data_IF_518129127241
#
_entry.id   IF_518129127241
#
_cell.length_a   1.000
_cell.length_b   1.000
_cell.length_c   1.000
_cell.angle_alpha   90.00
_cell.angle_beta   90.00
_cell.angle_gamma   90.00
#
_symmetry.space_group_name_H-M   'P 1'
#
loop_
_entity.id
_entity.type
_entity.pdbx_description
1 polymer ?
#
# COMPACT_ATOMS: atom_id res chain seq x y z
N UNK A 1 8.95 25.52 -58.90
CA UNK A 1 10.04 26.41 -59.32
C UNK A 1 10.42 26.99 -57.57
N UNK A 2 11.99 26.79 -57.63
CA UNK A 2 12.39 27.42 -56.09
C UNK A 2 12.10 26.88 -54.57
N UNK A 3 13.37 26.06 -54.71
CA UNK A 3 13.56 25.87 -53.39
C UNK A 3 14.28 26.65 -52.42
N UNK A 4 14.24 26.89 -51.19
CA UNK A 4 15.20 27.51 -50.37
C UNK A 4 15.82 26.86 -49.19
N UNK A 5 16.74 26.32 -49.69
CA UNK A 5 18.09 25.99 -48.60
C UNK A 5 18.40 26.88 -47.47
N UNK A 6 18.44 26.81 -46.15
CA UNK A 6 18.98 27.66 -45.33
C UNK A 6 19.48 26.57 -44.59
N UNK A 7 21.07 27.25 -44.81
CA UNK A 7 22.02 26.12 -43.94
C UNK A 7 22.44 26.91 -42.66
N UNK A 8 22.62 26.60 -41.49
CA UNK A 8 22.92 27.29 -40.26
C UNK A 8 24.27 26.72 -39.83
N UNK A 9 25.32 27.04 -39.86
CA UNK A 9 26.92 27.17 -39.71
C UNK A 9 26.61 27.41 -38.06
N UNK A 10 26.68 26.04 -37.32
CA UNK A 10 27.37 26.16 -36.10
C UNK A 10 28.94 26.24 -35.75
N UNK A 11 29.49 27.29 -35.50
CA UNK A 11 31.08 27.16 -35.30
C UNK A 11 31.16 26.46 -33.63
N UNK A 12 32.05 25.40 -33.86
CA UNK A 12 32.84 25.06 -32.48
C UNK A 12 33.90 25.74 -32.28
N UNK A 13 33.31 26.22 -30.99
CA UNK A 13 34.34 26.99 -30.10
C UNK A 13 35.29 25.47 -29.22
N UNK A 14 36.04 24.67 -29.32
CA UNK A 14 36.91 24.05 -28.68
C UNK A 14 37.38 25.12 -26.99
N UNK A 15 36.50 25.13 -26.26
CA UNK A 15 37.59 25.61 -25.00
C UNK A 15 38.45 24.50 -24.53
N UNK A 16 39.71 24.35 -24.57
CA UNK A 16 40.33 23.39 -23.07
C UNK A 16 40.47 23.68 -21.90
N UNK A 17 39.88 23.26 -21.19
CA UNK A 17 39.49 23.35 -19.83
C UNK A 17 40.36 22.08 -19.00
N UNK A 18 41.24 22.48 -18.58
CA UNK A 18 42.26 21.13 -17.75
C UNK A 18 41.48 20.60 -17.02
N UNK A 19 41.51 18.96 -17.08
CA UNK A 19 40.59 18.23 -15.69
C UNK A 19 41.98 18.58 -14.32
N UNK A 20 41.48 19.15 -13.61
CA UNK A 20 41.91 19.60 -12.51
C UNK A 20 40.95 18.56 -11.58
N UNK A 21 41.44 17.63 -10.89
CA UNK A 21 40.47 16.47 -10.05
C UNK A 21 39.36 17.21 -9.27
N UNK A 22 37.94 16.81 -9.39
CA UNK A 22 36.41 16.64 -8.57
C UNK A 22 36.78 15.74 -7.36
N UNK A 23 38.05 15.74 -6.64
CA UNK A 23 38.13 14.84 -5.51
C UNK A 23 38.41 15.74 -4.03
N UNK A 24 39.24 16.60 -4.53
CA UNK A 24 39.28 17.98 -3.54
C UNK A 24 37.98 18.77 -3.42
N UNK A 25 37.47 19.34 -3.58
CA UNK A 25 36.14 19.97 -3.08
C UNK A 25 35.33 19.20 -2.24
N UNK A 26 35.03 18.04 -2.22
CA UNK A 26 34.69 16.94 -1.46
C UNK A 26 34.70 16.94 -0.11
N UNK A 27 36.33 16.98 0.01
CA UNK A 27 36.94 16.79 1.14
C UNK A 27 37.22 17.98 2.16
N UNK A 28 36.79 19.17 1.86
CA UNK A 28 36.57 20.45 2.67
C UNK A 28 35.47 20.95 2.72
N UNK A 29 33.94 19.86 2.60
CA UNK A 29 32.86 20.03 2.80
C UNK A 29 32.55 19.46 4.35
N UNK A 30 33.36 18.37 4.33
CA UNK A 30 33.32 17.08 5.64
C UNK A 30 33.51 17.51 6.74
N UNK A 31 34.69 18.50 6.49
CA UNK A 31 35.71 18.57 7.65
C UNK A 31 34.98 19.33 8.62
N UNK A 32 33.46 20.36 7.69
CA UNK A 32 33.22 21.33 9.14
C UNK A 32 31.70 21.31 9.13
N UNK A 33 31.48 20.31 9.57
CA UNK A 33 30.17 19.96 10.16
C UNK A 33 30.59 18.87 11.32
N UNK A 34 31.41 19.51 11.94
CA UNK A 34 30.97 18.96 13.90
C UNK A 34 29.86 19.54 14.14
N UNK A 35 28.39 19.25 14.66
CA UNK A 35 28.15 18.94 15.44
C UNK A 35 28.01 19.73 17.04
N UNK A 36 27.59 20.92 17.38
CA UNK A 36 28.19 20.91 18.53
C UNK A 36 27.65 20.07 19.88
N UNK A 37 28.84 19.41 20.52
CA UNK A 37 28.19 18.55 21.38
C UNK A 37 27.18 19.21 22.50
N UNK A 38 26.03 18.88 22.13
CA UNK A 38 24.77 18.69 22.76
C UNK A 38 24.70 17.79 23.72
N UNK A 39 24.78 17.79 24.56
CA UNK A 39 24.27 16.52 25.58
C UNK A 39 22.60 16.65 25.45
N UNK A 40 22.36 15.88 24.45
CA UNK A 40 21.01 15.16 24.20
C UNK A 40 20.80 14.07 24.44
N UNK A 41 19.53 14.68 25.74
CA UNK A 41 18.60 13.80 26.41
C UNK A 41 18.09 13.04 25.29
N UNK A 42 18.38 11.97 24.88
CA UNK A 42 17.20 11.17 24.03
C UNK A 42 16.00 11.10 23.94
N UNK A 43 15.85 11.44 22.82
CA UNK A 43 14.01 11.74 22.24
C UNK A 43 13.29 10.12 22.46
N UNK A 44 13.86 9.46 23.24
CA UNK A 44 13.31 8.28 23.01
C UNK A 44 12.34 7.94 23.64
N UNK A 45 11.75 9.10 24.62
CA UNK A 45 10.62 9.14 25.58
C UNK A 45 8.93 9.72 24.62
N UNK A 46 9.49 10.22 23.42
CA UNK A 46 8.33 11.14 22.62
C UNK A 46 7.48 9.97 21.65
N UNK A 47 8.53 8.92 21.17
CA UNK A 47 8.01 7.18 20.66
C UNK A 47 7.37 6.67 21.34
N UNK A 48 7.82 6.51 22.72
CA UNK A 48 7.09 6.01 23.65
C UNK A 48 5.57 6.41 23.74
N UNK A 49 5.68 7.14 24.12
CA UNK A 49 4.03 7.75 24.59
C UNK A 49 3.48 8.11 23.63
N UNK A 50 3.60 7.81 22.80
CA UNK A 50 2.87 7.91 21.58
C UNK A 50 2.29 5.89 21.68
N UNK A 51 2.93 5.35 21.50
CA UNK A 51 2.45 4.23 21.49
C UNK A 51 2.12 3.22 22.29
N UNK A 52 2.18 3.34 23.66
CA UNK A 52 1.28 3.38 24.54
C UNK A 52 -0.22 3.96 24.92
N UNK A 53 -0.11 4.54 23.81
CA UNK A 53 -2.20 4.48 23.68
C UNK A 53 -3.19 4.66 22.90
N UNK A 54 -2.68 3.58 22.12
CA UNK A 54 -3.39 2.68 21.38
C UNK A 54 -3.72 1.66 22.25
N UNK A 55 -5.17 1.16 22.25
CA UNK A 55 -5.22 -0.05 23.17
C UNK A 55 -6.01 -0.89 21.99
N UNK A 56 -5.65 -2.47 22.24
CA UNK A 56 -6.01 -3.14 21.18
C UNK A 56 -6.88 -4.51 21.82
N UNK A 57 -7.69 -4.78 20.91
CA UNK A 57 -8.48 -6.06 21.51
C UNK A 57 -8.27 -7.43 19.96
N UNK A 58 -7.07 -7.68 20.06
CA UNK A 58 -6.67 -8.54 18.86
C UNK A 58 -7.94 -9.62 18.91
N UNK A 59 -8.46 -10.41 19.65
CA UNK A 59 -9.86 -11.58 19.50
C UNK A 59 -10.82 -10.83 18.92
N UNK A 60 -10.78 -9.53 18.82
CA UNK A 60 -12.66 -8.81 18.36
C UNK A 60 -12.23 -7.76 17.28
N UNK A 61 -10.54 -7.71 16.88
CA UNK A 61 -10.46 -6.73 15.90
C UNK A 61 -10.94 -5.28 16.23
N UNK A 62 -10.63 -4.96 17.34
CA UNK A 62 -10.83 -3.71 18.18
C UNK A 62 -9.48 -2.80 18.11
N UNK A 63 -9.62 -1.55 17.88
CA UNK A 63 -8.62 -0.37 17.84
C UNK A 63 -9.19 0.35 18.71
N UNK A 64 -8.78 1.28 19.82
CA UNK A 64 -8.91 2.11 20.36
C UNK A 64 -7.77 3.13 20.52
N UNK A 65 -8.58 4.83 19.83
CA UNK A 65 -7.31 5.73 20.38
C UNK A 65 -7.91 6.35 21.25
N UNK A 66 -7.29 7.55 21.46
CA UNK A 66 -7.53 8.20 22.37
C UNK A 66 -8.61 9.54 21.84
N UNK A 67 -8.94 9.60 22.81
CA UNK A 67 -10.04 11.07 22.78
C UNK A 67 -10.07 12.10 22.37
N UNK A 68 -10.32 12.65 21.09
CA UNK A 68 -9.47 13.99 20.20
C UNK A 68 -8.68 14.15 19.34
N UNK A 69 -8.09 12.74 19.26
CA UNK A 69 -7.28 12.52 18.32
C UNK A 69 -7.60 12.33 16.70
N UNK A 70 -7.49 12.66 15.70
CA UNK A 70 -7.70 12.17 13.96
C UNK A 70 -6.81 10.73 14.47
N UNK A 71 -7.88 9.88 13.67
CA UNK A 71 -7.06 8.34 13.42
C UNK A 71 -6.60 8.49 12.12
N UNK A 72 -5.12 7.97 12.48
CA UNK A 72 -4.45 7.75 11.34
C UNK A 72 -3.83 6.08 11.26
N UNK A 73 -4.06 6.10 9.98
CA UNK A 73 -4.03 4.92 9.15
C UNK A 73 -2.55 4.95 8.07
N UNK A 74 -1.83 4.36 7.77
CA UNK A 74 -0.83 3.67 7.04
C UNK A 74 -1.39 2.82 6.08
N UNK A 75 -1.57 2.97 4.91
CA UNK A 75 -1.22 2.10 3.90
C UNK A 75 -0.04 1.63 3.39
N UNK A 76 0.24 0.41 3.38
CA UNK A 76 1.73 0.08 2.44
C UNK A 76 1.10 -1.07 1.48
N UNK A 77 1.37 -1.37 0.33
CA UNK A 77 1.12 -1.94 -0.65
C UNK A 77 2.60 -2.54 -2.01
N UNK A 78 1.86 -3.38 -2.18
CA UNK A 78 3.04 -4.12 -3.35
C UNK A 78 4.70 -3.83 -3.31
N UNK A 79 4.80 -4.42 -1.45
CA UNK A 79 6.23 -4.96 -1.51
C UNK A 79 6.78 -5.38 -1.99
N UNK A 80 6.19 -6.74 -2.76
CA UNK A 80 7.01 -7.98 -3.55
C UNK A 80 8.34 -8.26 -3.31
N UNK A 81 8.79 -8.51 -1.71
CA UNK A 81 9.65 -9.18 -1.71
C UNK A 81 10.34 -10.11 -2.31
N UNK A 82 11.09 -10.30 -2.33
CA UNK A 82 12.20 -11.30 -3.70
C UNK A 82 13.11 -11.81 -2.79
N UNK A 83 13.12 -13.49 -2.58
CA UNK A 83 14.21 -13.78 -2.44
C UNK A 83 14.84 -14.64 -4.13
N UNK A 84 15.56 -14.18 -4.75
CA UNK A 84 16.36 -14.78 -5.61
C UNK A 84 17.01 -15.73 -5.80
N UNK A 85 17.47 -16.41 -4.35
CA UNK A 85 17.63 -17.68 -3.88
C UNK A 85 16.73 -18.88 -3.79
N UNK A 86 15.35 -18.24 -4.61
CA UNK A 86 14.09 -19.81 -4.42
C UNK A 86 13.19 -19.38 -5.38
N UNK A 87 14.05 -18.66 -6.36
CA UNK A 87 13.89 -18.73 -8.02
C UNK A 87 13.51 -19.82 -8.63
N UNK A 88 12.02 -20.32 -9.14
CA UNK A 88 11.88 -21.27 -9.41
C UNK A 88 12.28 -21.57 -10.94
N UNK A 89 12.36 -20.67 -11.89
CA UNK A 89 12.84 -20.33 -13.15
C UNK A 89 14.24 -19.81 -13.28
N UNK A 90 15.28 -20.36 -12.52
CA UNK A 90 17.11 -19.72 -12.18
C UNK A 90 17.08 -19.03 -14.12
N UNK A 91 17.18 -18.77 -14.91
CA UNK A 91 16.96 -18.67 -15.69
C UNK A 91 16.18 -17.09 -15.99
N UNK A 92 15.08 -17.02 -14.92
CA UNK A 92 14.38 -15.55 -15.36
C UNK A 92 15.29 -14.79 -14.55
N UNK A 93 16.21 -14.53 -13.80
CA UNK A 93 17.08 -13.44 -13.12
C UNK A 93 18.45 -13.29 -13.89
N UNK A 94 18.90 -11.92 -14.50
CA UNK A 94 19.99 -12.03 -14.68
C UNK A 94 20.64 -11.68 -13.35
N UNK A 95 22.15 -11.21 -13.64
CA UNK A 95 23.41 -11.54 -12.39
C UNK A 95 22.81 -10.07 -11.43
N UNK A 96 22.29 -8.76 -11.81
CA UNK A 96 22.01 -7.37 -11.16
C UNK A 96 20.82 -7.66 -10.70
N UNK A 97 19.76 -8.56 -10.81
CA UNK A 97 18.57 -8.82 -9.83
C UNK A 97 18.71 -9.88 -9.06
N UNK A 98 19.74 -10.95 -9.32
CA UNK A 98 20.07 -11.96 -8.66
C UNK A 98 20.62 -11.11 -7.05
N UNK A 99 21.62 -10.17 -7.17
CA UNK A 99 22.26 -9.14 -6.09
C UNK A 99 21.22 -8.52 -5.79
N UNK A 100 20.37 -7.60 -6.39
CA UNK A 100 19.33 -6.79 -5.53
C UNK A 100 18.68 -7.42 -4.54
N UNK A 101 17.79 -8.34 -5.26
CA UNK A 101 17.49 -9.18 -4.91
C UNK A 101 17.63 -10.93 -3.91
N UNK A 102 18.79 -10.56 -3.37
CA UNK A 102 19.35 -11.41 -2.15
C UNK A 102 18.88 -11.37 -0.56
N UNK A 103 18.34 -12.59 -0.16
CA UNK A 103 17.82 -12.09 1.04
C UNK A 103 18.13 -11.61 1.70
N UNK A 104 19.12 -11.11 1.87
CA UNK A 104 20.38 -9.94 2.91
C UNK A 104 20.04 -8.25 2.88
N UNK A 105 19.33 -8.27 1.47
CA UNK A 105 19.37 -7.34 1.27
C UNK A 105 17.80 -6.72 1.20
N UNK A 106 17.02 -7.21 1.70
CA UNK A 106 15.64 -6.82 2.06
C UNK A 106 15.31 -5.36 3.24
N UNK A 107 16.45 -5.40 4.21
CA UNK A 107 16.53 -4.19 5.05
C UNK A 107 16.75 -3.06 4.37
N UNK A 108 17.43 -2.88 3.18
CA UNK A 108 17.64 -1.89 2.57
C UNK A 108 16.47 -1.66 1.56
N UNK A 109 16.09 -2.60 1.02
CA UNK A 109 15.00 -3.01 -0.50
C UNK A 109 13.74 -2.31 0.21
N UNK A 110 13.48 -2.25 1.90
CA UNK A 110 12.30 -2.83 1.89
C UNK A 110 11.85 -1.81 3.73
N UNK A 111 12.47 -2.77 4.29
CA UNK A 111 12.17 -2.70 5.69
C UNK A 111 12.80 -0.86 6.06
N UNK A 112 13.80 -0.58 5.95
CA UNK A 112 14.04 1.00 5.73
C UNK A 112 13.10 2.12 5.64
N UNK A 113 12.57 1.81 4.41
CA UNK A 113 11.29 2.57 3.78
C UNK A 113 10.19 2.31 4.72
N UNK A 114 9.69 1.59 5.55
CA UNK A 114 8.36 1.22 6.08
C UNK A 114 9.05 2.03 7.41
N UNK A 115 9.76 1.64 7.94
CA UNK A 115 10.41 2.45 9.24
C UNK A 115 10.12 4.11 9.17
N UNK A 116 11.05 4.41 8.14
CA UNK A 116 11.24 5.70 7.52
C UNK A 116 9.23 6.64 7.24
N UNK A 117 8.68 5.94 6.66
CA UNK A 117 7.08 6.26 6.34
C UNK A 117 6.16 5.69 7.90
N UNK A 118 6.61 4.95 8.95
CA UNK A 118 6.11 4.66 10.31
C UNK A 118 6.55 5.96 10.69
N UNK A 119 7.19 6.94 10.79
CA UNK A 119 7.90 7.65 11.71
C UNK A 119 7.62 8.79 11.46
N UNK A 120 6.97 8.93 9.60
CA UNK A 120 6.44 10.53 9.45
C UNK A 120 4.72 10.55 9.41
N UNK A 121 4.41 9.04 9.42
CA UNK A 121 2.95 8.82 9.25
C UNK A 121 2.46 8.92 11.04
N UNK A 122 3.24 8.68 12.06
CA UNK A 122 2.87 7.99 12.93
C UNK A 122 1.36 6.88 13.40
N UNK A 123 0.91 5.85 12.70
CA UNK A 123 -0.19 5.55 12.66
C UNK A 123 -0.78 4.96 13.69
N UNK A 124 -1.93 4.85 13.56
CA UNK A 124 -2.34 4.19 14.81
C UNK A 124 -3.06 2.60 14.28
N UNK A 125 -2.64 2.50 12.65
CA UNK A 125 -3.21 0.88 12.32
C UNK A 125 -2.56 1.21 11.04
N UNK A 126 -1.47 -0.02 10.41
CA UNK A 126 -1.13 -0.13 9.20
C UNK A 126 -2.28 -0.92 8.24
N UNK A 127 -2.32 -0.73 7.00
CA UNK A 127 -3.05 -1.66 6.20
C UNK A 127 -2.27 -1.90 5.02
N UNK A 128 -2.27 -3.15 5.53
CA UNK A 128 -1.45 -3.98 4.33
C UNK A 128 -2.26 -4.64 3.10
N UNK A 129 -2.08 -3.74 2.16
CA UNK A 129 -3.26 -4.35 0.99
C UNK A 129 -2.68 -4.59 -0.28
N UNK A 130 -2.02 -6.04 0.08
CA UNK A 130 -1.27 -6.93 -1.28
C UNK A 130 -0.32 -6.88 -1.42
N UNK A 131 0.30 -7.73 -2.14
CA UNK A 131 1.57 -8.18 -2.68
C UNK A 131 2.61 -8.08 -1.58
N UNK A 132 3.02 -8.85 -0.60
CA UNK A 132 3.81 -8.45 0.62
C UNK A 132 4.99 -8.96 -0.03
N UNK A 133 4.88 -10.15 -0.44
CA UNK A 133 5.86 -11.29 -0.91
C UNK A 133 5.42 -11.46 -2.71
N UNK A 134 6.60 -11.53 -3.58
CA UNK A 134 6.36 -11.95 -4.77
C UNK A 134 6.51 -13.78 -4.56
N UNK A 135 5.20 -14.50 -4.43
CA UNK A 135 5.24 -16.06 -3.97
C UNK A 135 6.35 -16.96 -4.54
N UNK A 136 6.50 -16.46 -5.87
CA UNK A 136 7.00 -17.90 -7.15
C UNK A 136 8.59 -17.48 -6.51
N UNK A 137 9.00 -15.92 -5.83
CA UNK A 137 10.20 -16.44 -5.14
C UNK A 137 10.59 -16.24 -3.78
N UNK A 138 9.01 -17.28 -3.18
CA UNK A 138 9.63 -17.51 -1.07
C UNK A 138 8.52 -18.26 -1.51
N UNK A 139 9.26 -19.91 -2.05
CA UNK A 139 8.37 -20.79 -1.88
C UNK A 139 8.66 -21.48 -0.07
N UNK A 140 9.41 -21.28 0.63
CA UNK A 140 9.34 -21.87 1.82
C UNK A 140 8.65 -20.29 2.76
N UNK A 141 8.45 -19.73 2.54
CA UNK A 141 7.27 -18.61 3.30
C UNK A 141 8.29 -18.04 3.93
N UNK A 142 9.94 -17.61 3.84
CA UNK A 142 11.15 -17.21 4.44
C UNK A 142 10.80 -15.96 4.63
N UNK A 143 10.41 -14.94 3.36
CA UNK A 143 10.80 -13.70 3.40
C UNK A 143 9.40 -13.22 4.19
N UNK A 144 8.24 -13.92 3.59
CA UNK A 144 6.95 -13.54 4.64
C UNK A 144 7.25 -13.63 6.22
N UNK A 145 7.72 -14.74 6.51
CA UNK A 145 8.30 -14.76 7.83
C UNK A 145 8.64 -13.49 8.36
N UNK A 146 9.86 -13.12 7.72
CA UNK A 146 10.26 -11.77 7.89
C UNK A 146 9.92 -10.73 7.96
N UNK A 147 9.00 -10.76 6.79
CA UNK A 147 8.37 -9.49 6.96
C UNK A 147 7.23 -9.50 8.41
N UNK A 148 6.79 -10.77 8.78
CA UNK A 148 5.57 -10.56 9.66
C UNK A 148 6.99 -10.28 10.88
N UNK A 149 7.97 -10.74 11.04
CA UNK A 149 8.79 -10.92 12.82
C UNK A 149 9.16 -9.08 12.58
N UNK A 150 9.33 -8.36 11.25
CA UNK A 150 9.45 -6.84 11.02
C UNK A 150 8.19 -6.23 11.53
N UNK A 151 7.02 -6.18 11.12
CA UNK A 151 6.10 -6.12 11.56
C UNK A 151 5.84 -5.49 12.90
N UNK A 152 5.59 -7.20 13.41
CA UNK A 152 5.60 -7.33 14.40
C UNK A 152 7.04 -6.05 15.38
N UNK A 153 7.66 -6.05 14.85
CA UNK A 153 9.00 -5.32 16.02
C UNK A 153 8.64 -3.71 16.16
N UNK A 154 6.91 -3.76 14.98
CA UNK A 154 6.92 -2.15 14.86
C UNK A 154 6.00 -2.00 16.14
N UNK A 155 5.03 -2.47 16.75
CA UNK A 155 4.40 -2.55 17.91
C UNK A 155 3.04 -2.05 17.85
N UNK A 156 2.94 -2.08 16.27
CA UNK A 156 1.61 -1.48 16.03
C UNK A 156 0.53 -2.00 15.41
N UNK A 157 -0.39 -2.33 15.55
CA UNK A 157 -1.84 -2.91 14.96
C UNK A 157 -1.49 -3.09 13.24
N UNK A 158 -1.19 -4.03 12.72
CA UNK A 158 -1.69 -3.89 11.51
C UNK A 158 -2.82 -5.07 10.64
N UNK A 159 -3.26 -5.10 9.52
CA UNK A 159 -4.23 -5.44 9.02
C UNK A 159 -3.64 -5.67 7.70
N UNK A 160 -2.99 -7.07 7.01
CA UNK A 160 -3.26 -7.39 5.63
C UNK A 160 -4.27 -8.14 5.03
N UNK A 161 -4.70 -7.80 3.56
CA UNK A 161 -5.23 -8.55 3.12
C UNK A 161 -3.94 -9.07 1.49
N UNK A 162 -4.34 -10.53 1.14
CA UNK A 162 -3.76 -10.95 0.10
C UNK A 162 -3.49 -10.06 -1.14
N UNK A 163 -2.42 -9.88 -1.94
CA UNK A 163 -2.73 -9.80 -3.14
C UNK A 163 -2.64 -11.09 -4.42
N UNK A 164 -2.10 -10.59 -5.97
CA UNK A 164 -2.48 -12.07 -6.09
C UNK A 164 -0.91 -12.60 -6.27
N UNK A 165 0.31 -11.96 -5.49
CA UNK A 165 1.37 -12.76 -5.62
C UNK A 165 1.32 -13.85 -4.24
N UNK A 166 0.79 -13.05 -3.09
CA UNK A 166 0.74 -13.78 -1.72
C UNK A 166 0.90 -14.86 -1.82
N UNK A 167 0.00 -15.56 -2.80
CA UNK A 167 -0.71 -17.07 -2.62
C UNK A 167 0.20 -18.16 -3.85
N UNK A 168 1.66 -16.94 -4.52
CA UNK A 168 1.99 -18.57 -5.26
C UNK A 168 3.09 -18.95 -5.02
N UNK A 169 3.30 -18.84 -3.12
CA UNK A 169 4.33 -19.42 -2.59
C UNK A 169 3.75 -21.59 -2.10
N UNK A 170 4.76 -21.82 -2.52
CA UNK A 170 4.59 -23.31 -2.11
C UNK A 170 4.37 -23.93 -1.27
N UNK A 171 4.50 -23.23 0.06
CA UNK A 171 4.04 -23.08 1.66
C UNK A 171 2.66 -23.57 1.08
N UNK A 172 1.72 -23.34 0.35
CA UNK A 172 0.45 -22.79 0.54
C UNK A 172 -0.42 -21.98 1.71
N UNK A 173 -1.33 -21.74 0.88
CA UNK A 173 -2.45 -20.81 1.49
C UNK A 173 -2.52 -20.93 3.22
N UNK A 174 -3.04 -21.76 3.47
CA UNK A 174 -3.13 -22.46 5.18
C UNK A 174 -1.82 -22.10 6.17
N UNK A 175 -1.11 -22.43 5.47
CA UNK A 175 0.50 -22.08 5.98
C UNK A 175 0.81 -20.69 6.51
N UNK A 176 0.19 -19.63 5.09
CA UNK A 176 0.30 -18.68 5.34
C UNK A 176 -0.37 -17.57 6.12
N UNK A 177 -1.93 -17.93 5.99
CA UNK A 177 -2.79 -17.81 7.00
C UNK A 177 -2.56 -17.76 8.52
N UNK A 178 -1.87 -19.13 9.17
CA UNK A 178 -1.83 -19.73 10.14
C UNK A 178 -0.64 -18.54 10.77
N UNK A 179 0.26 -18.26 9.93
CA UNK A 179 1.42 -17.26 10.10
C UNK A 179 1.25 -15.64 10.34
N UNK A 180 -0.36 -15.32 9.85
CA UNK A 180 -0.52 -14.25 10.05
C UNK A 180 -1.52 -13.84 11.22
N UNK A 181 -1.97 -15.00 11.51
CA UNK A 181 -2.69 -14.90 12.71
C UNK A 181 -2.22 -15.35 13.79
N UNK A 182 -1.02 -15.82 14.14
CA UNK A 182 -0.10 -16.41 14.85
C UNK A 182 0.63 -14.77 15.35
N UNK A 183 0.58 -14.00 14.38
CA UNK A 183 1.40 -12.74 14.75
C UNK A 183 0.55 -12.06 15.83
N UNK A 184 1.62 -11.17 16.97
CA UNK A 184 0.78 -10.97 18.20
C UNK A 184 0.06 -9.36 17.95
N UNK A 185 0.33 -8.43 16.79
CA UNK A 185 -0.18 -7.15 16.41
C UNK A 185 -1.22 -7.45 15.15
N UNK A 186 -0.68 -8.23 14.52
CA UNK A 186 -2.04 -8.88 13.09
C UNK A 186 -2.93 -8.96 13.12
N UNK A 187 -4.08 -8.30 12.47
CA UNK A 187 -5.55 -8.07 12.75
C UNK A 187 -5.87 -9.42 11.75
N UNK A 188 -5.45 -9.84 10.45
CA UNK A 188 -5.81 -10.84 9.80
C UNK A 188 -6.78 -12.06 10.78
N UNK A 189 -7.62 -12.43 10.29
CA UNK A 189 -8.75 -13.23 10.11
C UNK A 189 -9.00 -14.29 8.96
N UNK A 190 -8.46 -15.34 9.31
CA UNK A 190 -9.50 -16.39 8.27
C UNK A 190 -11.06 -16.62 8.23
N UNK A 191 -11.79 -16.17 7.48
CA UNK A 191 -13.09 -16.28 7.72
C UNK A 191 -13.69 -17.60 7.95
N UNK A 192 -14.47 -18.28 8.77
CA UNK A 192 -14.95 -19.28 9.42
C UNK A 192 -16.57 -19.43 9.00
N UNK A 193 -17.06 -18.25 8.58
CA UNK A 193 -18.34 -18.63 8.49
C UNK A 193 -19.29 -18.46 7.31
N UNK A 194 -20.22 -18.91 6.28
CA UNK A 194 -21.27 -18.46 5.77
C UNK A 194 -20.98 -17.96 4.52
N UNK A 195 -19.74 -17.43 3.87
CA UNK A 195 -19.13 -16.40 3.49
C UNK A 195 -17.83 -17.10 2.38
N UNK A 196 -17.65 -17.94 2.55
CA UNK A 196 -16.33 -18.59 1.80
C UNK A 196 -16.27 -18.35 0.45
N UNK A 197 -15.65 -17.33 0.28
CA UNK A 197 -15.21 -16.46 -1.06
C UNK A 197 -13.58 -15.44 -0.88
N UNK A 198 -12.51 -16.42 -0.63
CA UNK A 198 -11.26 -16.11 -0.88
C UNK A 198 -10.71 -16.21 1.06
N UNK A 199 -9.76 -15.93 0.58
CA UNK A 199 -8.83 -15.87 2.29
C UNK A 199 -8.65 -14.49 2.91
N UNK A 200 -9.40 -14.06 4.02
CA UNK A 200 -9.38 -13.30 5.02
C UNK A 200 -9.89 -12.08 4.62
N UNK A 201 -11.56 -12.32 4.24
CA UNK A 201 -11.90 -11.71 4.75
C UNK A 201 -12.55 -10.72 6.55
N UNK A 202 -12.07 -10.06 6.70
CA UNK A 202 -12.59 -9.41 7.84
C UNK A 202 -12.50 -8.14 8.38
N UNK A 203 -13.22 -7.77 9.38
CA UNK A 203 -13.67 -6.45 9.57
C UNK A 203 -13.16 -5.59 11.10
N UNK A 204 -12.38 -4.40 10.89
CA UNK A 204 -11.87 -3.77 12.50
C UNK A 204 -12.59 -2.71 13.07
N UNK A 205 -12.85 -3.06 14.16
CA UNK A 205 -13.69 -1.78 14.66
C UNK A 205 -12.54 -0.83 15.06
N UNK A 206 -12.43 0.51 15.14
CA UNK A 206 -12.06 1.79 15.96
C UNK A 206 -12.89 2.55 16.62
N UNK A 207 -12.57 2.14 18.30
CA UNK A 207 -13.07 3.12 19.12
C UNK A 207 -12.13 4.38 19.53
N UNK A 208 -12.78 5.70 19.85
CA UNK A 208 -12.20 6.65 20.29
C UNK A 208 -12.63 6.95 21.61
N UNK A 209 -12.23 6.35 22.85
CA UNK A 209 -12.83 6.33 23.88
C UNK A 209 -13.77 5.21 23.86
N UNK A 210 -15.16 4.97 24.66
CA UNK A 210 -16.14 3.71 24.43
C UNK A 210 -17.04 4.36 23.09
N UNK A 211 -16.25 4.92 22.06
CA UNK A 211 -17.86 5.14 20.79
C UNK A 211 -16.95 4.98 19.71
N UNK A 212 -17.83 3.79 18.97
CA UNK A 212 -17.19 3.58 17.75
C UNK A 212 -17.44 4.56 16.82
N UNK A 213 -16.15 4.80 15.94
CA UNK A 213 -16.27 5.87 15.32
C UNK A 213 -15.92 5.63 14.05
N UNK A 214 -15.29 4.32 13.28
CA UNK A 214 -14.97 3.92 12.18
C UNK A 214 -14.92 2.46 12.14
N UNK A 215 -15.21 1.80 10.64
CA UNK A 215 -15.50 0.47 10.45
C UNK A 215 -13.85 0.58 9.41
N UNK A 216 -13.00 -0.55 9.63
CA UNK A 216 -12.28 -0.81 8.36
C UNK A 216 -12.33 -2.18 7.88
N UNK A 217 -12.99 -1.99 6.62
CA UNK A 217 -13.21 -3.70 6.10
C UNK A 217 -12.23 -3.99 5.08
N UNK A 218 -11.39 -5.23 5.28
CA UNK A 218 -10.30 -5.89 4.40
C UNK A 218 -11.25 -7.52 3.56
N UNK A 219 -10.79 -7.17 2.08
CA UNK A 219 -11.64 -8.02 1.32
C UNK A 219 -10.91 -8.69 0.71
N UNK A 220 -10.36 -10.08 0.13
CA UNK A 220 -9.66 -10.40 -0.46
C UNK A 220 -9.63 -10.78 -2.05
N UNK A 221 -9.36 -10.00 -2.93
CA UNK A 221 -9.85 -9.85 -4.51
C UNK A 221 -9.68 -10.81 -5.28
N UNK A 222 -9.07 -12.06 -4.39
CA UNK A 222 -8.46 -13.03 -4.90
C UNK A 222 -7.51 -13.27 -6.59
N UNK A 223 -7.52 -13.18 -7.61
CA UNK A 223 -6.51 -12.98 -8.86
C UNK A 223 -5.50 -13.99 -9.06
N UNK A 224 -5.41 -15.07 -7.59
CA UNK A 224 -3.66 -15.46 -8.43
C UNK A 224 -4.07 -16.80 -9.35
N UNK A 225 -3.56 -16.57 -10.46
CA UNK A 225 -3.56 -17.27 -11.36
C UNK A 225 -2.03 -18.70 -11.48
N UNK A 226 -0.92 -18.19 -10.81
CA UNK A 226 0.19 -18.81 -10.56
C UNK A 226 0.09 -19.88 -9.73
N UNK A 227 -0.73 -20.09 -8.45
CA UNK A 227 -0.57 -20.35 -7.79
C UNK A 227 -0.35 -22.01 -7.69
N UNK A 228 0.39 -22.83 -7.00
CA UNK A 228 0.71 -24.22 -7.39
C UNK A 228 -0.08 -25.41 -7.07
N UNK A 229 -0.93 -24.46 -6.30
CA UNK A 229 -2.43 -24.93 -6.28
C UNK A 229 -3.63 -24.86 -6.70
N UNK A 230 -3.98 -25.59 -7.53
CA UNK A 230 -5.11 -25.16 -9.00
C UNK A 230 -6.37 -24.68 -7.89
N UNK A 231 -6.52 -25.22 -7.00
CA UNK A 231 -7.76 -24.79 -5.79
C UNK A 231 -8.10 -23.35 -5.98
N UNK A 232 -6.95 -22.80 -5.50
CA UNK A 232 -6.15 -21.27 -5.33
C UNK A 232 -6.26 -20.67 -6.74
N UNK A 233 -6.55 -20.98 -8.05
CA UNK A 233 -6.46 -20.38 -9.05
C UNK A 233 -7.47 -19.65 -9.44
N UNK A 234 -7.82 -18.68 -8.83
CA UNK A 234 -8.93 -17.65 -9.38
C UNK A 234 -9.25 -16.51 -10.29
N UNK A 235 -9.80 -16.38 -10.60
CA UNK A 235 -10.18 -14.53 -11.54
C UNK A 235 -10.44 -13.60 -10.47
N UNK A 236 -10.01 -12.70 -10.14
CA UNK A 236 -9.81 -11.64 -9.53
C UNK A 236 -11.37 -10.79 -9.68
N UNK A 237 -11.76 -11.04 -8.38
CA UNK A 237 -13.47 -10.60 -7.88
C UNK A 237 -13.74 -10.03 -6.55
N UNK A 238 -14.49 -9.23 -6.12
CA UNK A 238 -15.54 -8.82 -5.11
C UNK A 238 -16.87 -9.53 -5.31
N UNK A 239 -17.31 -10.79 -4.27
CA UNK A 239 -18.67 -11.58 -4.68
C UNK A 239 -19.59 -11.04 -3.97
N UNK A 240 -20.74 -11.52 -4.55
CA UNK A 240 -22.24 -10.96 -3.92
C UNK A 240 -22.00 -11.50 -2.19
N UNK A 241 -21.37 -12.58 -2.33
CA UNK A 241 -20.86 -12.89 -0.58
C UNK A 241 -20.13 -12.44 0.36
N UNK A 242 -19.29 -11.76 -0.03
CA UNK A 242 -18.32 -10.95 -0.01
C UNK A 242 -19.22 -8.99 0.26
N UNK A 243 -20.03 -8.93 -0.71
CA UNK A 243 -20.62 -7.65 -0.40
C UNK A 243 -21.81 -7.78 0.88
N UNK A 244 -22.36 -9.24 0.51
CA UNK A 244 -23.00 -9.35 2.29
C UNK A 244 -22.40 -9.24 3.36
N UNK A 245 -20.95 -9.95 3.44
CA UNK A 245 -19.80 -9.75 4.63
C UNK A 245 -20.29 -8.04 4.97
N UNK A 246 -19.68 -7.38 4.52
CA UNK A 246 -19.67 -6.16 5.04
C UNK A 246 -20.83 -5.41 5.05
N UNK A 247 -22.16 -5.71 4.47
CA UNK A 247 -23.44 -5.38 4.94
C UNK A 247 -23.74 -5.50 6.28
N UNK A 248 -23.83 -6.63 6.66
CA UNK A 248 -23.29 -7.95 7.88
C UNK A 248 -22.52 -7.14 9.02
N UNK A 249 -21.87 -6.75 8.85
CA UNK A 249 -20.35 -6.22 9.86
C UNK A 249 -21.34 -4.64 9.88
N UNK A 250 -21.44 -3.59 9.26
CA UNK A 250 -22.16 -2.57 9.39
C UNK A 250 -23.57 -2.50 9.82
N UNK A 251 -24.35 -3.44 9.61
CA UNK A 251 -25.14 -3.60 10.10
C UNK A 251 -25.17 -4.16 11.80
N UNK A 252 -24.76 -4.74 12.16
CA UNK A 252 -23.51 -5.39 13.36
C UNK A 252 -22.99 -3.64 14.12
N UNK A 253 -22.15 -3.19 13.73
CA UNK A 253 -22.13 -1.93 14.01
C UNK A 253 -23.03 -0.43 14.39
N UNK A 254 -24.06 -0.58 13.20
CA UNK A 254 -25.32 0.18 13.31
C UNK A 254 -26.02 -0.28 14.46
N UNK A 255 -26.62 -1.43 14.57
CA UNK A 255 -26.95 -2.01 16.05
C UNK A 255 -26.34 -1.81 17.13
N UNK A 256 -25.10 -1.83 17.24
CA UNK A 256 -24.38 -1.44 18.19
C UNK A 256 -24.29 0.44 18.49
N UNK A 257 -24.43 1.29 17.61
CA UNK A 257 -24.26 2.67 17.98
C UNK A 257 -25.53 3.05 18.07
N UNK A 258 -26.60 2.49 16.97
CA UNK A 258 -28.01 3.12 16.86
C UNK A 258 -27.78 4.05 15.73
N UNK A 259 -26.60 3.85 15.07
CA UNK A 259 -26.62 5.37 13.95
C UNK A 259 -25.31 4.49 12.78
N UNK A 260 -25.60 4.58 11.63
CA UNK A 260 -24.33 4.38 10.54
C UNK A 260 -22.86 4.92 10.81
N UNK A 261 -22.61 3.73 10.89
CA UNK A 261 -21.01 3.87 11.12
C UNK A 261 -19.92 4.40 9.82
N UNK A 262 -19.39 5.40 9.83
CA UNK A 262 -18.34 5.19 8.72
C UNK A 262 -17.74 3.71 8.47
N UNK A 263 -17.60 4.06 7.19
CA UNK A 263 -16.46 2.83 6.77
C UNK A 263 -15.07 3.23 6.28
N UNK A 264 -14.00 2.30 5.95
CA UNK A 264 -13.11 2.35 4.64
C UNK A 264 -13.23 0.92 4.47
N UNK A 265 -13.11 0.57 3.22
CA UNK A 265 -12.56 -0.32 2.42
C UNK A 265 -11.03 -0.91 1.61
N UNK A 266 -10.87 -1.65 2.15
CA UNK A 266 -9.23 -2.12 1.53
C UNK A 266 -9.09 -3.55 0.47
N UNK A 267 -8.45 -3.84 -0.02
CA UNK A 267 -8.51 -4.45 -1.06
C UNK A 267 -6.96 -4.39 -2.05
N UNK A 268 -6.75 -5.58 -2.74
CA UNK A 268 -5.63 -5.51 -3.40
C UNK A 268 -5.91 -5.16 -4.72
N UNK A 269 -6.40 -5.89 -5.95
CA UNK A 269 -6.82 -5.37 -7.15
C UNK A 269 -8.19 -4.83 -7.38
N UNK A 270 -7.80 -3.50 -8.20
CA UNK A 270 -9.08 -2.18 -8.01
C UNK A 270 -9.86 -2.99 -8.96
N UNK A 271 -11.14 -2.21 -8.51
CA UNK A 271 -12.16 -2.52 -9.14
C UNK A 271 -12.38 -1.62 -10.30
N UNK A 272 -13.51 -1.95 -10.99
CA UNK A 272 -13.55 -0.78 -12.64
C UNK A 272 -14.01 0.85 -11.50
N UNK A 273 -14.66 0.37 -10.18
CA UNK A 273 -15.18 2.08 -10.04
C UNK A 273 -13.46 3.19 -9.98
N UNK A 274 -12.71 2.50 -9.32
CA UNK A 274 -11.32 3.12 -9.70
C UNK A 274 -10.82 3.83 -10.86
N UNK A 275 -11.52 3.57 -12.03
CA UNK A 275 -11.01 3.85 -13.59
C UNK A 275 -12.89 4.95 -13.63
N UNK A 276 -13.48 4.56 -13.36
CA UNK A 276 -14.50 5.20 -14.06
C UNK A 276 -14.37 6.90 -13.05
N UNK A 277 -13.74 7.03 -11.80
CA UNK A 277 -13.74 7.78 -11.00
C UNK A 277 -12.49 8.96 -12.26
N UNK A 278 -11.71 8.09 -12.53
CA UNK A 278 -10.55 9.01 -13.32
C UNK A 278 -11.12 9.67 -14.71
N UNK A 279 -12.18 8.53 -15.10
CA UNK A 279 -12.10 8.47 -16.55
C UNK A 279 -13.57 10.30 -16.23
N UNK A 280 -14.14 10.28 -15.26
CA UNK A 280 -14.83 11.26 -14.93
C UNK A 280 -14.76 12.58 -14.98
N UNK A 281 -13.24 12.63 -14.77
CA UNK A 281 -12.49 13.62 -14.37
C UNK A 281 -11.95 13.96 -16.16
N UNK A 282 -12.10 13.41 -16.93
CA UNK A 282 -12.11 13.82 -18.21
C UNK A 282 -11.00 13.65 -19.21
N UNK A 283 -10.98 12.17 -18.29
CA UNK A 283 -9.66 11.23 -18.56
C UNK A 283 -10.05 10.19 -19.49
N UNK A 284 -10.72 9.94 -20.98
CA UNK A 284 -11.13 8.41 -21.43
C UNK A 284 -10.18 7.48 -21.01
N UNK A 285 -10.79 6.21 -20.89
CA UNK A 285 -10.41 5.34 -20.49
C UNK A 285 -10.31 4.05 -21.83
N UNK A 286 -11.16 4.61 -22.73
CA UNK A 286 -11.50 3.27 -24.15
C UNK A 286 -10.85 3.92 -25.30
N UNK A 287 -10.20 4.81 -25.08
CA UNK A 287 -9.36 4.91 -26.12
C UNK A 287 -7.59 5.32 -25.37
N UNK A 288 -7.39 4.41 -24.45
CA UNK A 288 -6.42 4.35 -23.49
C UNK A 288 -6.23 4.93 -22.68
N UNK A 289 -5.76 5.07 -21.18
CA UNK A 289 -5.54 5.95 -20.03
C UNK A 289 -4.35 7.42 -20.81
N UNK A 290 -4.73 8.46 -20.48
CA UNK A 290 -3.58 9.42 -20.45
C UNK A 290 -2.96 8.95 -19.46
N UNK A 291 -1.51 8.98 -20.20
CA UNK A 291 -0.21 9.11 -18.80
C UNK A 291 0.26 10.69 -18.66
N UNK A 292 0.99 10.28 -17.02
CA UNK A 292 1.76 11.20 -16.87
C UNK A 292 1.07 12.94 -16.52
N UNK A 293 -0.48 12.34 -16.25
CA UNK A 293 -1.20 13.60 -16.53
C UNK A 293 -2.16 14.38 -15.03
N UNK A 294 -1.97 15.10 -14.12
CA UNK A 294 -2.50 14.89 -13.04
C UNK A 294 -4.47 15.23 -12.78
N UNK A 295 -4.76 14.70 -12.28
CA UNK A 295 -6.28 14.76 -12.22
C UNK A 295 -5.95 16.24 -11.53
N UNK A 296 -7.44 16.76 -11.88
CA UNK A 296 -7.55 18.83 -11.17
C UNK A 296 -7.60 18.62 -9.56
N UNK A 297 -6.77 19.44 -8.92
CA UNK A 297 -7.20 19.15 -7.98
C UNK A 297 -8.55 19.79 -7.10
N UNK A 298 -9.17 19.06 -7.46
CA UNK A 298 -11.06 19.34 -6.77
C UNK A 298 -11.25 18.90 -5.60
N UNK A 299 -11.87 18.76 -4.61
CA UNK A 299 -12.02 18.18 -3.45
C UNK A 299 -10.96 17.41 -2.90
N UNK A 300 -9.95 17.76 -3.20
CA UNK A 300 -8.21 17.22 -2.65
C UNK A 300 -8.37 15.98 -3.54
N UNK A 301 -8.58 16.05 -4.70
CA UNK A 301 -8.36 15.10 -5.79
C UNK A 301 -6.84 15.06 -6.69
N UNK A 302 -5.99 14.12 -6.55
CA UNK A 302 -4.45 14.27 -6.84
C UNK A 302 -4.18 12.90 -7.91
N UNK A 303 -3.04 13.45 -8.22
CA UNK A 303 -2.23 11.88 -8.87
C UNK A 303 -2.59 11.50 -10.68
N UNK A 304 -1.83 10.74 -11.12
CA UNK A 304 -2.04 10.25 -12.61
C UNK A 304 -1.83 9.01 -12.52
N UNK A 305 -1.87 8.42 -14.01
CA UNK A 305 -1.87 7.06 -14.39
C UNK A 305 -0.30 7.31 -15.24
N UNK A 306 0.74 6.00 -14.87
CA UNK A 306 1.51 5.88 -15.58
C UNK A 306 2.23 4.39 -16.02
N UNK A 307 0.93 4.13 -15.92
CA UNK A 307 1.14 2.66 -16.51
C UNK A 307 -0.71 2.90 -17.58
N UNK A 308 -0.83 1.44 -18.75
CA UNK A 308 -1.98 1.89 -19.40
C UNK A 308 -2.76 0.27 -19.39
N UNK A 309 -1.67 -0.95 -18.86
CA UNK A 309 -2.25 -2.43 -18.55
C UNK A 309 -2.16 -2.75 -17.11
N UNK A 310 -3.69 -2.18 -16.74
CA UNK A 310 -4.24 -2.27 -15.50
C UNK A 310 -5.02 -3.19 -15.61
N UNK A 311 -4.94 -3.60 -14.50
CA UNK A 311 -5.72 -5.37 -14.45
C UNK A 311 -7.15 -4.37 -13.60
N UNK A 312 -8.50 -5.53 -13.70
CA UNK A 312 -9.02 -5.10 -12.51
C UNK A 312 -9.98 -6.31 -11.70
N UNK A 313 -10.87 -6.38 -10.66
CA UNK A 313 -11.44 -7.08 -10.19
C UNK A 313 -12.76 -7.09 -10.70
N UNK A 314 -13.58 -7.94 -10.82
CA UNK A 314 -14.74 -8.14 -11.37
C UNK A 314 -15.91 -7.74 -10.24
N UNK A 315 -16.96 -7.24 -9.67
CA UNK A 315 -17.52 -6.67 -8.78
C UNK A 315 -19.37 -6.60 -8.77
N UNK A 316 -19.84 -6.87 -8.17
CA UNK A 316 -21.32 -6.92 -8.77
C UNK A 316 -22.17 -5.45 -9.11
N UNK A 317 -23.17 -5.05 -9.77
CA UNK A 317 -23.17 -3.85 -10.78
C UNK A 317 -23.74 -2.81 -9.84
N UNK A 318 -24.60 -3.05 -8.86
CA UNK A 318 -25.07 -2.08 -7.71
C UNK A 318 -23.81 -2.17 -6.16
N UNK A 319 -22.36 -2.15 -7.02
CA UNK A 319 -21.55 -1.95 -5.67
C UNK A 319 -21.04 -1.39 -4.97
N UNK A 320 -21.28 0.35 -5.82
CA UNK A 320 -21.17 1.58 -5.29
C UNK A 320 -22.45 1.96 -4.40
N UNK A 321 -23.45 1.76 -5.14
CA UNK A 321 -24.71 1.90 -4.19
C UNK A 321 -24.91 1.23 -2.48
N UNK A 322 -24.32 -0.06 -2.93
CA UNK A 322 -23.97 -1.10 -1.49
C UNK A 322 -23.44 -0.63 -0.67
N UNK A 323 -21.78 0.23 -0.88
CA UNK A 323 -20.72 0.72 -0.52
C UNK A 323 -21.65 2.36 0.20
N UNK A 324 -22.40 3.05 -0.27
CA UNK A 324 -22.82 4.26 0.28
C UNK A 324 -23.93 3.97 1.08
N UNK A 325 -24.80 2.80 1.01
CA UNK A 325 -25.98 2.61 2.10
C UNK A 325 -25.47 2.50 3.38
N UNK A 326 -23.96 1.35 3.25
CA UNK A 326 -23.19 1.25 4.52
C UNK A 326 -22.39 1.93 4.92
N UNK A 327 -22.33 3.39 4.52
CA UNK A 327 -21.56 4.45 4.98
C UNK A 327 -19.98 4.53 4.50
N UNK A 328 -19.69 3.44 3.65
CA UNK A 328 -18.10 3.49 3.10
C UNK A 328 -17.85 5.14 2.36
N UNK A 329 -16.61 5.46 2.95
CA UNK A 329 -16.38 6.85 2.60
C UNK A 329 -15.17 7.05 1.67
N UNK A 330 -14.79 5.75 1.68
CA UNK A 330 -13.14 6.00 1.05
C UNK A 330 -12.98 4.03 0.87
N UNK A 331 -12.55 3.88 -0.38
CA UNK A 331 -11.88 2.82 -0.68
C UNK A 331 -10.55 2.50 -1.25
N UNK A 332 -9.51 1.66 -0.81
CA UNK A 332 -8.28 2.04 -1.09
C UNK A 332 -7.77 0.41 -1.66
N UNK A 333 -6.94 0.79 -2.65
CA UNK A 333 -6.20 -0.62 -3.46
C UNK A 333 -4.91 -0.37 -3.49
N UNK A 334 -4.17 -1.45 -4.25
CA UNK A 334 -3.06 -1.40 -4.76
C UNK A 334 -3.00 -2.02 -5.77
N UNK A 335 -1.71 -3.00 -6.62
CA UNK A 335 -1.26 -3.84 -7.64
C UNK A 335 -0.72 -3.15 -8.61
N UNK A 336 -1.08 -1.79 -8.96
CA UNK A 336 -0.78 -0.55 -9.95
C UNK A 336 0.03 -0.25 -9.46
N UNK A 337 1.63 -0.53 -9.81
CA UNK A 337 2.95 -0.07 -9.83
C UNK A 337 2.65 1.41 -9.62
N UNK A 338 1.99 1.85 -10.67
CA UNK A 338 2.63 2.76 -11.47
C UNK A 338 1.39 3.99 -11.70
N UNK A 339 0.54 3.52 -10.50
CA UNK A 339 -0.65 4.81 -10.54
C UNK A 339 -0.47 4.81 -8.99
N UNK A 340 -0.89 6.89 -8.63
CA UNK A 340 -0.63 7.07 -7.62
C UNK A 340 -2.34 7.41 -7.61
N UNK A 341 -3.45 7.61 -8.37
CA UNK A 341 -4.71 8.76 -8.19
C UNK A 341 -5.37 8.25 -6.78
N UNK A 342 -5.83 9.76 -6.30
CA UNK A 342 -6.90 9.42 -5.22
C UNK A 342 -7.83 10.45 -5.68
N UNK A 343 -9.35 9.84 -6.05
CA UNK A 343 -10.26 10.80 -6.75
C UNK A 343 -11.58 10.51 -5.80
N UNK A 344 -12.27 11.73 -5.78
CA UNK A 344 -13.83 11.36 -5.03
C UNK A 344 -14.82 11.18 -6.20
N UNK A 345 -15.24 10.24 -6.16
CA UNK A 345 -16.86 9.99 -7.21
C UNK A 345 -17.61 9.36 -6.72
N UNK A 346 -18.82 9.76 -7.04
CA UNK A 346 -19.94 9.21 -6.15
C UNK A 346 -19.70 9.44 -4.80
N UNK A 347 -19.47 10.44 -4.29
CA UNK A 347 -19.23 10.24 -2.72
C UNK A 347 -18.24 9.50 -2.10
N UNK A 348 -17.65 8.05 -2.56
CA UNK A 348 -16.65 7.96 -1.90
C UNK A 348 -15.09 8.19 -2.28
N UNK A 349 -14.29 8.17 -2.08
CA UNK A 349 -12.99 8.55 -2.02
C UNK A 349 -11.69 7.04 -2.60
N UNK A 350 -12.00 6.98 -4.22
CA UNK A 350 -11.11 5.99 -4.53
C UNK A 350 -9.82 5.98 -4.84
N UNK A 351 -8.36 5.04 -4.09
CA UNK A 351 -7.40 5.65 -3.63
C UNK A 351 -6.56 4.66 -4.13
N UNK A 352 -5.56 4.41 -5.04
CA UNK A 352 -4.47 3.68 -5.32
C UNK A 352 -3.58 4.05 -4.39
N UNK A 353 -3.27 3.03 -3.49
CA UNK A 353 -2.21 3.13 -2.41
C UNK A 353 -0.29 3.24 -3.18
N UNK A 354 0.50 3.79 -2.85
CA UNK A 354 1.40 4.36 -3.08
C UNK A 354 2.75 2.92 -3.02
N UNK A 355 2.83 2.31 -4.31
CA UNK A 355 4.02 1.43 -3.91
C UNK A 355 4.96 1.40 -3.16
N UNK A 356 5.33 0.36 -2.22
CA UNK A 356 6.14 0.22 -1.01
C UNK A 356 7.52 -0.53 -1.60
N UNK A 357 8.28 0.15 -1.30
CA UNK A 357 9.59 -0.61 -1.53
C UNK A 357 10.02 -0.51 -3.26
N UNK A 358 11.65 -1.03 -3.50
CA UNK A 358 12.40 -1.32 -4.74
C UNK A 358 12.42 -2.37 -5.30
N UNK A 359 11.41 -3.31 -4.93
CA UNK A 359 10.98 -4.55 -5.49
C UNK A 359 10.85 -4.26 -6.77
N UNK A 360 10.63 -5.26 -7.76
CA UNK A 360 10.13 -5.67 -9.02
C UNK A 360 9.78 -4.03 -9.57
N UNK A 361 9.02 -3.52 -10.77
CA UNK A 361 9.04 -2.56 -11.33
C UNK A 361 7.99 -1.36 -10.49
N UNK A 362 9.07 -0.10 -10.68
CA UNK A 362 8.44 0.98 -9.98
C UNK A 362 8.64 2.14 -10.85
N UNK A 363 8.20 3.20 -10.43
CA UNK A 363 8.56 4.77 -11.06
C UNK A 363 9.25 5.42 -9.82
N UNK A 364 10.56 5.70 -10.26
CA UNK A 364 11.81 6.78 -9.46
C UNK A 364 10.77 7.83 -8.98
N UNK A 365 11.22 7.98 -7.71
CA UNK A 365 10.47 9.39 -7.14
C UNK A 365 8.96 9.06 -6.32
N UNK A 366 8.64 7.87 -6.75
CA UNK A 366 6.57 7.56 -6.71
C UNK A 366 6.53 6.73 -5.54
N UNK A 367 7.53 6.02 -4.63
CA UNK A 367 7.86 4.83 -3.76
C UNK A 367 7.39 5.88 -2.30
N UNK A 368 6.74 4.82 -1.21
CA UNK A 368 6.32 5.23 -0.05
C UNK A 368 4.95 4.77 0.35
N UNK A 369 4.46 5.32 1.06
CA UNK A 369 2.90 5.12 1.47
C UNK A 369 2.20 6.08 1.47
N UNK A 370 0.54 5.75 1.93
CA UNK A 370 -0.14 6.44 1.75
C UNK A 370 -0.75 6.98 3.19
N UNK A 371 -1.09 8.28 3.34
CA UNK A 371 -1.81 8.60 4.82
C UNK A 371 -3.18 8.78 5.04
N UNK A 372 -3.81 7.93 5.44
CA UNK A 372 -5.22 7.98 5.54
C UNK A 372 -5.85 8.63 6.80
N UNK A 373 -5.96 10.12 7.01
CA UNK A 373 -6.44 10.53 8.59
C UNK A 373 -8.37 10.97 7.97
N UNK A 374 -8.81 10.52 9.04
CA UNK A 374 -10.40 10.54 9.57
C UNK A 374 -10.27 11.52 10.91
N UNK A 375 -10.80 12.61 10.45
CA UNK A 375 -11.23 13.61 11.40
C UNK A 375 -13.02 13.71 11.95
N UNK A 376 -13.78 13.55 13.03
CA UNK A 376 -14.76 14.25 13.23
C UNK A 376 -15.56 13.40 11.71
N UNK A 377 -15.11 12.15 11.39
CA UNK A 377 -16.23 11.38 9.94
C UNK A 377 -15.68 12.14 8.78
N UNK A 378 -14.52 12.96 8.50
CA UNK A 378 -14.13 13.36 7.31
C UNK A 378 -12.56 12.68 7.18
N UNK A 379 -12.53 12.45 5.53
CA UNK A 379 -11.55 12.03 5.75
C UNK A 379 -11.04 12.55 4.72
N UNK A 380 -9.26 12.37 4.84
CA UNK A 380 -7.95 13.19 4.12
C UNK A 380 -7.32 12.06 3.92
N UNK A 381 -6.53 12.49 2.52
CA UNK A 381 -5.83 11.26 1.98
C UNK A 381 -4.40 11.74 1.34
N UNK A 382 -3.47 11.91 1.80
CA UNK A 382 -1.81 11.76 1.01
C UNK A 382 -0.75 11.23 0.89
N UNK A 383 -0.17 11.11 -0.33
CA UNK A 383 0.89 10.04 -0.24
C UNK A 383 2.06 10.46 0.45
N UNK A 384 2.69 9.88 0.73
CA UNK A 384 3.96 10.10 2.01
C UNK A 384 5.05 9.60 1.24
N UNK A 385 5.93 10.09 0.16
CA UNK A 385 7.24 9.47 -0.38
C UNK A 385 8.23 9.23 0.43
N UNK A 386 8.39 7.50 0.72
CA UNK A 386 10.14 7.48 1.33
C UNK A 386 11.06 8.53 1.26
N UNK A 387 11.70 8.82 1.91
CA UNK A 387 13.15 9.70 1.93
C UNK A 387 14.42 8.82 2.22
N UNK A 388 14.52 7.04 2.42
CA UNK A 388 15.41 6.31 1.97
C UNK A 388 15.38 5.47 1.13
N UNK A 389 16.42 4.84 0.88
CA UNK A 389 16.69 3.79 -0.03
C UNK A 389 16.32 3.34 -1.47
N UNK A 390 16.69 5.00 -2.18
CA UNK A 390 17.42 5.11 -3.41
C UNK A 390 18.21 4.83 -3.71
#
# INVERSE_FOLDING_TARGET
MKRFSFLIIATLLIGCFSLTSCTDMLSSVIDKVTPPDAGGQSDEGHEDSYREQVNTNMEENIISIPVGESLRILQLTDMQIIDASQCRNPDRLNDTEKEKWAPENVEKNCFIQIKDLVTQAQPHLILVTGDIVYGEFDDSGKMLRKFVDFMESLNIPWAPVFGNHDKESAIGIDAICNMLESAEHCLFKTETEEFEDGEGNYAVKIYQGNKLIQMVYMLDTKGCTKATDESIRRVASITENQCKFIEKKAAEAKKETGATVPGILAYHIPSKEFFLAYEEKGYPIEDGIVLGVDVPAEDGDFGAFFEKDTKRCFNPDDFVERLQAIGVIGVFAGHDHLVNTSVVWQGIRWTFGLKCSTYDYHQNGSLGGTLIEINEGKLSVRHIPTLVGY
#
